data_IF_610200089026
#
_entry.id   IF_610200089026
#
_cell.length_a   1.000
_cell.length_b   1.000
_cell.length_c   1.000
_cell.angle_alpha   90.00
_cell.angle_beta   90.00
_cell.angle_gamma   90.00
#
_symmetry.space_group_name_H-M   'P 1'
#
loop_
_entity.id
_entity.type
_entity.pdbx_description
1 polymer ?
#
# COMPACT_ATOMS: atom_id res chain seq x y z
N UNK A 1 42.46 0.76 49.66
CA UNK A 1 42.68 -0.04 48.10
C UNK A 1 41.68 -0.67 47.39
N UNK A 2 40.59 -0.05 46.19
CA UNK A 2 39.44 -0.58 46.01
C UNK A 2 39.47 -0.94 44.51
N UNK A 3 39.15 -2.23 44.00
CA UNK A 3 39.52 -2.39 42.43
C UNK A 3 37.88 -1.86 41.66
N UNK A 4 38.79 -1.10 40.74
CA UNK A 4 37.80 -1.00 39.61
C UNK A 4 37.63 -2.21 38.69
N UNK A 5 36.31 -2.57 38.82
CA UNK A 5 35.85 -3.90 38.00
C UNK A 5 35.77 -3.04 36.36
N UNK A 6 36.35 -3.27 35.46
CA UNK A 6 36.16 -2.84 34.13
C UNK A 6 35.28 -3.98 33.25
N UNK A 7 34.11 -3.98 33.50
CA UNK A 7 32.88 -4.85 32.69
C UNK A 7 33.50 -4.36 31.16
N UNK A 8 34.50 -5.65 30.86
CA UNK A 8 34.61 -5.16 29.21
C UNK A 8 33.20 -6.17 28.47
N UNK A 9 32.60 -5.45 27.85
CA UNK A 9 31.08 -6.30 27.65
C UNK A 9 31.77 -6.63 26.17
N UNK A 10 31.75 -8.11 25.92
CA UNK A 10 31.38 -8.54 24.56
C UNK A 10 31.12 -8.14 23.33
N UNK A 11 32.27 -8.72 21.82
CA UNK A 11 31.91 -8.76 20.96
C UNK A 11 31.87 -7.46 20.14
N UNK A 12 32.44 -5.69 20.52
CA UNK A 12 32.00 -4.76 19.46
C UNK A 12 33.40 -5.21 18.78
N UNK A 13 33.50 -5.64 17.25
CA UNK A 13 34.19 -5.17 16.13
C UNK A 13 34.21 -4.00 15.65
N UNK A 14 33.69 -3.06 15.79
CA UNK A 14 33.46 -1.91 15.31
C UNK A 14 33.62 -0.64 16.97
N UNK A 15 34.23 0.52 16.76
CA UNK A 15 34.16 1.30 17.70
C UNK A 15 32.91 2.08 17.77
N UNK A 16 32.48 2.28 19.01
CA UNK A 16 31.20 2.76 19.51
C UNK A 16 30.67 3.78 18.41
N UNK A 17 31.38 4.94 17.73
CA UNK A 17 30.99 6.20 17.17
C UNK A 17 30.81 5.85 15.76
N UNK A 18 31.49 4.51 14.94
CA UNK A 18 31.63 3.97 13.77
C UNK A 18 29.80 3.14 13.72
N UNK A 19 29.62 2.70 14.75
CA UNK A 19 28.38 1.94 15.23
C UNK A 19 26.94 3.15 14.62
N UNK A 20 27.14 4.18 15.57
CA UNK A 20 26.28 4.86 15.49
C UNK A 20 26.25 5.79 14.25
N UNK A 21 27.49 6.11 13.65
CA UNK A 21 27.49 6.99 12.67
C UNK A 21 26.83 5.73 11.55
N UNK A 22 27.39 4.54 11.15
CA UNK A 22 26.58 3.37 10.24
C UNK A 22 25.04 3.21 10.42
N UNK A 23 24.66 3.17 11.51
CA UNK A 23 23.06 3.52 12.26
C UNK A 23 22.29 4.30 11.76
N UNK A 24 22.89 5.67 11.70
CA UNK A 24 22.75 7.04 11.15
C UNK A 24 22.14 6.83 9.56
N UNK A 25 23.24 6.27 9.13
CA UNK A 25 23.33 6.33 7.71
C UNK A 25 21.96 5.60 6.99
N UNK A 26 21.95 4.30 7.74
CA UNK A 26 21.29 3.52 7.12
C UNK A 26 19.56 3.63 7.81
N UNK A 27 19.25 4.18 8.91
CA UNK A 27 18.36 4.71 8.73
C UNK A 27 17.75 5.82 7.77
N UNK A 28 18.08 6.94 7.98
CA UNK A 28 18.40 7.88 7.10
C UNK A 28 18.11 7.31 5.39
N UNK A 29 18.92 6.17 4.77
CA UNK A 29 18.95 5.65 3.44
C UNK A 29 17.15 4.72 3.42
N UNK A 30 17.08 4.31 4.83
CA UNK A 30 15.51 3.22 4.81
C UNK A 30 14.52 4.33 4.69
N UNK A 31 14.99 5.47 5.17
CA UNK A 31 13.69 6.88 5.10
C UNK A 31 13.18 7.44 3.72
N UNK A 32 14.40 7.54 3.10
CA UNK A 32 14.65 7.92 1.50
C UNK A 32 14.03 6.87 1.16
N UNK A 33 14.16 5.58 0.76
CA UNK A 33 13.36 4.56 0.32
C UNK A 33 12.88 4.47 -0.05
N UNK A 34 11.70 4.48 1.50
CA UNK A 34 10.77 4.58 1.62
C UNK A 34 9.77 6.08 1.02
N UNK A 35 10.20 6.98 1.29
CA UNK A 35 9.62 8.34 0.37
C UNK A 35 9.72 7.98 -1.26
N UNK A 36 11.12 7.61 -1.73
CA UNK A 36 10.78 6.76 -2.99
C UNK A 36 9.77 5.90 -4.15
N UNK A 37 9.54 4.91 -3.37
CA UNK A 37 8.93 3.85 -3.16
C UNK A 37 7.14 4.48 -2.80
N UNK A 38 6.72 5.62 -1.91
CA UNK A 38 5.71 6.32 -1.76
C UNK A 38 5.78 6.81 -3.24
N UNK A 39 6.28 7.55 -3.27
CA UNK A 39 6.59 8.55 -4.55
C UNK A 39 6.28 7.85 -6.02
N UNK A 40 6.66 6.97 -6.42
CA UNK A 40 6.71 6.14 -6.74
C UNK A 40 5.58 5.13 -7.34
N UNK A 41 4.99 4.72 -6.34
CA UNK A 41 3.44 4.09 -6.14
C UNK A 41 2.38 5.40 -6.66
N UNK A 42 2.51 6.20 -5.87
CA UNK A 42 1.45 7.46 -6.47
C UNK A 42 1.63 7.77 -7.80
N UNK A 43 2.90 8.40 -8.18
CA UNK A 43 2.91 9.11 -9.45
C UNK A 43 2.81 7.83 -10.44
N UNK A 44 2.82 7.06 -10.16
CA UNK A 44 2.45 5.22 -10.85
C UNK A 44 0.90 5.28 -11.47
N UNK A 45 0.37 5.37 -10.32
CA UNK A 45 -1.11 5.30 -10.25
C UNK A 45 -2.04 7.02 -11.09
N UNK A 46 -1.08 7.86 -10.83
CA UNK A 46 -1.44 9.17 -11.29
C UNK A 46 -1.32 9.06 -12.30
N UNK A 47 -0.28 8.34 -13.21
CA UNK A 47 0.23 8.07 -14.34
C UNK A 47 -0.78 7.27 -15.22
N UNK A 48 -1.28 6.75 -14.58
CA UNK A 48 -2.35 5.62 -15.44
C UNK A 48 -2.82 5.56 -16.43
N UNK A 49 -2.48 5.08 -17.99
CA UNK A 49 -3.17 5.26 -19.32
C UNK A 49 -3.68 3.98 -19.73
N UNK A 50 -5.49 3.72 -19.69
CA UNK A 50 -5.34 2.24 -20.59
C UNK A 50 -5.15 1.60 -21.45
N UNK A 51 -4.25 3.17 -22.40
CA UNK A 51 -3.48 2.59 -23.58
C UNK A 51 -2.52 2.16 -23.16
N UNK A 52 -1.78 2.25 -22.34
CA UNK A 52 -0.29 1.60 -21.96
C UNK A 52 -0.05 0.15 -22.21
N UNK A 53 1.07 -0.19 -22.63
CA UNK A 53 1.63 -1.44 -22.33
C UNK A 53 1.70 -2.06 -21.07
N UNK A 54 0.81 -2.68 -20.54
CA UNK A 54 0.82 -3.58 -19.25
C UNK A 54 0.84 -5.25 -19.23
N UNK A 55 0.88 -6.05 -18.40
CA UNK A 55 0.51 -7.17 -17.88
C UNK A 55 -0.71 -7.92 -18.46
N UNK A 56 -1.55 -6.90 -18.71
CA UNK A 56 -3.50 -7.27 -19.10
C UNK A 56 -3.31 -6.49 -20.76
N UNK A 57 -2.44 -5.38 -21.01
CA UNK A 57 -2.90 -4.84 -21.81
C UNK A 57 -1.39 -5.00 -23.08
N UNK A 58 -1.60 -5.84 -24.27
CA UNK A 58 -0.78 -5.88 -25.08
C UNK A 58 -0.73 -4.49 -26.21
N UNK A 59 -0.98 -3.40 -25.43
CA UNK A 59 -0.64 -2.22 -26.37
C UNK A 59 1.17 -2.62 -27.17
N UNK A 60 1.22 -1.98 -28.06
CA UNK A 60 2.57 -1.96 -29.01
C UNK A 60 2.92 -0.08 -29.23
N UNK A 61 3.01 0.09 -27.89
CA UNK A 61 4.04 1.60 -28.00
C UNK A 61 4.53 1.67 -26.70
N UNK A 62 5.23 2.97 -26.77
CA UNK A 62 6.04 3.84 -25.48
C UNK A 62 4.68 3.79 -24.59
N UNK A 63 5.07 3.88 -22.96
CA UNK A 63 4.39 3.45 -21.86
C UNK A 63 4.57 5.11 -21.23
N UNK A 64 3.27 5.74 -20.99
CA UNK A 64 3.06 7.40 -21.39
C UNK A 64 3.26 7.55 -19.73
N UNK A 65 3.43 6.55 -18.73
CA UNK A 65 3.43 6.22 -17.23
C UNK A 65 4.78 7.29 -17.04
N UNK A 66 5.00 7.91 -16.26
CA UNK A 66 6.38 8.95 -15.89
C UNK A 66 7.60 7.99 -15.52
N UNK A 67 7.27 6.70 -15.50
CA UNK A 67 7.94 5.93 -15.44
C UNK A 67 7.98 4.60 -15.94
N UNK A 68 7.64 5.09 -17.11
CA UNK A 68 7.66 4.10 -18.65
C UNK A 68 7.06 2.74 -17.96
N UNK A 69 7.30 1.45 -18.49
CA UNK A 69 6.84 0.27 -18.66
C UNK A 69 6.88 0.02 -17.03
N UNK A 70 7.58 0.09 -16.03
CA UNK A 70 7.36 -0.57 -14.91
C UNK A 70 6.64 0.15 -13.81
N UNK A 71 6.22 1.57 -14.11
CA UNK A 71 5.05 2.37 -13.44
C UNK A 71 3.94 2.27 -14.21
N UNK A 72 3.47 1.87 -15.56
CA UNK A 72 2.49 1.67 -16.44
C UNK A 72 1.92 -0.03 -15.73
N UNK A 73 2.19 -1.19 -15.08
CA UNK A 73 2.58 -2.49 -14.53
C UNK A 73 1.51 -2.38 -13.35
N UNK A 74 2.38 -1.50 -12.48
CA UNK A 74 2.19 -1.19 -11.05
C UNK A 74 0.89 -0.57 -10.83
N UNK A 75 0.88 0.44 -12.25
CA UNK A 75 -0.59 1.24 -11.56
C UNK A 75 -1.44 0.24 -12.39
N UNK A 76 -1.38 -0.55 -13.51
CA UNK A 76 -2.64 -1.26 -13.93
C UNK A 76 -2.94 -2.31 -12.70
N UNK A 77 -1.84 -3.40 -12.13
CA UNK A 77 -2.00 -4.22 -11.06
C UNK A 77 -2.80 -3.66 -9.69
N UNK A 78 -2.07 -2.63 -9.42
CA UNK A 78 -2.62 -1.54 -8.43
C UNK A 78 -4.26 -1.18 -7.90
N UNK A 79 -4.99 -0.95 -9.28
CA UNK A 79 -6.73 -0.45 -10.00
C UNK A 79 -6.86 -1.62 -10.55
N UNK A 80 -6.88 -2.60 -10.72
CA UNK A 80 -6.72 -3.93 -11.18
C UNK A 80 -7.63 -4.41 -9.59
N UNK A 81 -6.55 -4.69 -8.72
CA UNK A 81 -6.56 -5.61 -7.42
C UNK A 81 -7.54 -4.75 -6.72
N UNK A 82 -6.90 -3.60 -6.35
CA UNK A 82 -7.38 -2.94 -5.03
C UNK A 82 -7.85 -1.56 -5.72
N UNK A 83 -8.27 -1.09 -6.51
CA UNK A 83 -8.71 -0.19 -7.25
C UNK A 83 -8.11 1.11 -7.14
N UNK A 84 -9.20 2.56 -6.69
CA UNK A 84 -8.68 3.52 -5.98
C UNK A 84 -8.12 3.49 -4.60
N UNK A 85 -8.14 2.09 -4.16
CA UNK A 85 -7.37 2.45 -2.53
C UNK A 85 -6.19 1.70 -2.82
N UNK A 86 -5.40 1.83 -3.71
CA UNK A 86 -4.01 1.40 -4.20
C UNK A 86 -3.39 3.34 -3.74
N UNK A 87 -4.02 4.18 -3.49
CA UNK A 87 -3.22 5.25 -3.08
C UNK A 87 -2.64 5.30 -1.43
N UNK A 88 -3.56 4.13 -0.48
CA UNK A 88 -3.38 4.21 0.67
C UNK A 88 -1.99 3.35 0.95
N UNK A 89 -1.20 2.77 0.67
CA UNK A 89 -0.17 2.18 0.46
C UNK A 89 1.43 2.99 -0.21
N UNK A 90 0.76 4.08 -0.90
CA UNK A 90 1.98 5.12 -1.23
C UNK A 90 1.83 6.06 -0.08
N UNK A 91 0.43 6.62 0.54
CA UNK A 91 0.97 7.77 1.43
C UNK A 91 1.02 7.01 2.40
N UNK A 92 0.59 5.67 3.30
CA UNK A 92 1.19 5.07 4.35
C UNK A 92 3.19 5.46 4.43
N UNK A 93 3.70 4.66 3.45
CA UNK A 93 5.07 4.37 3.27
C UNK A 93 5.99 5.91 3.17
N UNK A 94 4.92 7.00 2.47
CA UNK A 94 5.08 8.73 2.43
C UNK A 94 5.52 9.07 3.83
N UNK A 95 4.45 8.49 4.70
CA UNK A 95 4.58 9.42 6.24
C UNK A 95 5.58 8.62 6.78
N UNK A 96 5.86 7.24 6.73
CA UNK A 96 6.82 6.37 7.05
C UNK A 96 8.11 6.20 6.99
N UNK A 97 8.60 6.84 5.85
CA UNK A 97 9.50 7.25 5.47
C UNK A 97 9.99 8.69 5.76
N UNK A 98 9.43 9.67 6.00
CA UNK A 98 9.81 11.31 6.64
C UNK A 98 9.68 11.11 7.90
N UNK A 99 9.06 9.84 8.72
CA UNK A 99 8.82 9.89 9.94
C UNK A 99 10.85 9.00 10.31
N UNK A 100 10.76 8.19 9.60
CA UNK A 100 12.30 8.04 9.65
C UNK A 100 13.10 8.73 9.20
N UNK A 101 13.07 9.96 8.67
CA UNK A 101 13.74 10.82 8.40
C UNK A 101 14.04 11.71 9.10
N UNK A 102 13.10 12.37 10.14
CA UNK A 102 12.83 12.73 11.27
C UNK A 102 13.26 12.18 12.50
N UNK A 103 13.92 10.84 12.49
CA UNK A 103 14.64 9.84 13.43
C UNK A 103 13.33 9.65 14.61
N UNK A 104 12.51 9.50 14.29
CA UNK A 104 10.99 9.31 14.82
C UNK A 104 10.24 7.78 13.98
N UNK A 105 11.02 6.68 14.05
CA UNK A 105 10.70 6.08 13.42
C UNK A 105 9.58 4.83 14.13
N UNK A 106 8.28 4.57 13.28
CA UNK A 106 7.05 4.18 13.28
C UNK A 106 7.08 2.96 14.16
N UNK A 107 6.21 2.97 15.81
CA UNK A 107 6.27 2.15 16.57
C UNK A 107 5.23 1.47 16.17
N UNK A 108 5.46 0.00 16.28
CA UNK A 108 4.60 -1.09 16.08
C UNK A 108 4.37 -1.58 15.05
N UNK A 109 5.83 -1.43 14.31
CA UNK A 109 5.24 -1.83 12.62
C UNK A 109 4.13 -2.99 12.45
N UNK A 110 4.59 -3.79 12.46
CA UNK A 110 3.69 -5.25 12.29
C UNK A 110 2.33 -4.69 12.47
N UNK A 111 1.86 -4.06 13.60
CA UNK A 111 0.45 -3.82 13.85
C UNK A 111 -0.08 -2.59 12.83
N UNK A 112 0.63 -1.75 12.73
CA UNK A 112 0.30 -0.91 11.53
C UNK A 112 0.41 -2.08 9.87
N UNK A 113 0.81 -2.58 10.09
CA UNK A 113 0.85 -3.23 8.13
C UNK A 113 -0.01 -3.98 8.42
N UNK A 114 -0.72 -5.01 9.52
CA UNK A 114 -2.06 -5.52 9.81
C UNK A 114 -3.51 -4.47 9.72
N UNK A 115 -2.89 -3.40 10.54
CA UNK A 115 -3.79 -2.18 10.36
C UNK A 115 -4.43 -1.58 8.86
N UNK A 116 -3.12 -1.45 7.83
CA UNK A 116 -3.26 -1.39 6.96
C UNK A 116 -3.74 -2.03 5.94
N UNK A 117 -3.63 -3.15 5.85
CA UNK A 117 -4.01 -4.50 5.10
C UNK A 117 -5.97 -4.15 5.40
N UNK A 118 -6.21 -4.31 6.69
CA UNK A 118 -8.05 -4.24 6.84
C UNK A 118 -8.55 -2.80 6.18
N UNK A 119 -7.79 -1.67 6.21
CA UNK A 119 -8.25 -0.46 6.00
C UNK A 119 -8.42 -0.57 4.61
N UNK A 120 -7.14 -1.17 3.89
CA UNK A 120 -7.35 -1.30 2.69
C UNK A 120 -8.38 -1.68 2.22
N UNK A 121 -8.81 -3.06 2.49
CA UNK A 121 -10.07 -3.36 2.27
C UNK A 121 -11.60 -3.20 2.72
N UNK A 122 -11.23 -2.74 3.77
CA UNK A 122 -12.74 -1.88 3.82
C UNK A 122 -12.72 -0.91 3.14
N UNK A 123 -11.49 0.15 2.95
CA UNK A 123 -11.99 1.29 1.68
C UNK A 123 -11.98 0.74 0.26
N UNK A 124 -11.19 -0.44 -0.07
CA UNK A 124 -11.57 -1.18 -1.38
C UNK A 124 -12.93 -1.53 -1.63
N UNK A 125 -13.54 -1.89 -0.49
CA UNK A 125 -15.35 -2.43 -0.39
C UNK A 125 -15.91 -1.26 -0.37
N UNK A 126 -15.69 -0.51 0.08
CA UNK A 126 -16.27 1.06 0.11
C UNK A 126 -16.32 2.09 -1.17
N UNK A 127 -15.21 1.66 -1.57
CA UNK A 127 -15.35 2.41 -3.54
C UNK A 127 -15.79 1.15 -4.63
N UNK A 128 -16.01 0.20 -3.55
CA UNK A 128 -16.64 -0.69 -5.33
C UNK A 128 -18.36 -1.05 -5.05
N UNK A 129 -18.92 -0.09 -3.42
CA UNK A 129 -20.20 0.43 -3.19
C UNK A 129 -20.94 1.87 -4.19
N UNK A 130 -19.93 2.56 -4.61
CA UNK A 130 -20.27 3.93 -4.90
C UNK A 130 -20.58 3.45 -6.50
N UNK A 131 -21.55 4.25 -7.28
CA UNK A 131 -21.94 4.25 -8.79
C UNK A 131 -20.41 4.25 -9.56
N UNK A 132 -20.57 3.22 -10.35
CA UNK A 132 -19.23 3.41 -11.76
C UNK A 132 -19.44 5.10 -12.45
N UNK A 133 -18.29 5.70 -12.33
CA UNK A 133 -18.98 6.71 -13.42
C UNK A 133 -18.61 6.38 -14.90
N UNK A 134 -19.65 6.90 -15.85
CA UNK A 134 -19.60 6.16 -17.12
C UNK A 134 -17.98 6.77 -18.18
N UNK A 135 -17.22 7.38 -17.43
CA UNK A 135 -15.64 7.57 -18.27
C UNK A 135 -14.98 6.36 -17.65
N UNK A 136 -15.02 5.30 -16.59
CA UNK A 136 -14.20 4.47 -15.83
C UNK A 136 -13.50 3.28 -17.34
N UNK A 137 -12.50 3.70 -17.33
CA UNK A 137 -11.94 2.79 -18.10
C UNK A 137 -11.32 1.37 -17.77
N UNK A 138 -11.95 0.66 -16.77
CA UNK A 138 -11.68 -0.94 -16.40
C UNK A 138 -12.72 -1.19 -16.48
N UNK A 139 -12.62 -2.82 -16.69
CA UNK A 139 -13.94 -3.68 -16.29
C UNK A 139 -14.33 -4.00 -14.64
N UNK A 140 -13.32 -3.83 -14.03
CA UNK A 140 -13.46 -3.49 -12.57
C UNK A 140 -14.22 -2.50 -11.92
N UNK A 141 -14.87 -2.16 -10.74
CA UNK A 141 -15.49 -1.25 -10.38
C UNK A 141 -14.31 -0.98 -9.78
N UNK A 142 -14.77 0.29 -8.89
CA UNK A 142 -13.52 1.53 -8.57
C UNK A 142 -12.88 0.93 -7.62
N UNK A 143 -13.05 0.01 -6.45
CA UNK A 143 -12.36 -0.98 -5.19
C UNK A 143 -11.65 -2.09 -6.25
N UNK A 144 -12.06 -2.34 -7.59
CA UNK A 144 -11.08 -3.42 -7.96
C UNK A 144 -11.69 -4.50 -7.74
N UNK A 145 -11.30 -5.86 -8.28
CA UNK A 145 -11.70 -6.74 -7.81
C UNK A 145 -11.35 -7.45 -6.38
N UNK A 146 -10.95 -7.11 -5.42
CA UNK A 146 -10.98 -7.17 -4.23
C UNK A 146 -12.20 -6.62 -4.23
N UNK A 147 -12.58 -5.52 -4.21
CA UNK A 147 -13.98 -4.95 -3.59
C UNK A 147 -15.32 -5.43 -4.15
N UNK A 148 -14.70 -6.04 -5.43
CA UNK A 148 -16.33 -6.59 -6.09
C UNK A 148 -16.34 -7.74 -5.48
N UNK A 149 -15.57 -8.54 -5.57
CA UNK A 149 -15.87 -9.61 -4.44
C UNK A 149 -16.12 -9.73 -3.14
N UNK A 150 -15.30 -8.87 -2.47
CA UNK A 150 -16.13 -8.55 -1.02
C UNK A 150 -17.39 -7.94 -0.75
N UNK A 151 -17.86 -7.01 -1.80
CA UNK A 151 -18.97 -6.50 -2.12
C UNK A 151 -20.38 -7.60 -2.40
N UNK A 152 -19.99 -8.45 -3.08
CA UNK A 152 -20.85 -9.19 -3.82
C UNK A 152 -21.29 -10.56 -2.76
N UNK A 153 -20.00 -10.93 -2.18
CA UNK A 153 -20.23 -11.62 -0.77
C UNK A 153 -20.87 -11.27 0.01
N UNK A 154 -21.05 -9.85 0.73
CA UNK A 154 -21.77 -9.47 1.58
C UNK A 154 -23.14 -9.18 1.32
N UNK A 155 -23.14 -9.10 0.10
CA UNK A 155 -24.87 -8.72 -0.47
C UNK A 155 -25.37 -10.12 -0.59
N UNK A 156 -25.00 -10.73 -1.05
CA UNK A 156 -25.39 -12.31 -0.95
C UNK A 156 -25.51 -13.10 0.49
N UNK A 157 -25.05 -12.70 1.15
CA UNK A 157 -24.74 -13.19 2.97
C UNK A 157 -26.41 -12.15 3.41
N UNK A 158 -26.28 -10.78 3.16
CA UNK A 158 -27.52 -10.39 3.56
C UNK A 158 -28.41 -10.57 3.02
N UNK A 159 -28.65 -10.91 2.18
CA UNK A 159 -30.08 -11.24 0.82
C UNK A 159 -30.07 -12.89 1.61
N UNK A 160 -29.54 -13.85 1.83
CA UNK A 160 -29.92 -15.04 2.72
C UNK A 160 -29.85 -14.34 3.54
N UNK A 161 -29.40 -13.85 4.86
CA UNK A 161 -30.01 -13.61 5.72
C UNK A 161 -31.57 -12.81 5.76
N UNK A 162 -31.78 -12.07 5.44
CA UNK A 162 -33.22 -11.32 4.92
C UNK A 162 -33.72 -12.56 4.96
N UNK A 163 -34.01 -13.54 3.99
CA UNK A 163 -34.96 -14.31 3.71
C UNK A 163 -35.09 -15.88 4.84
N UNK A 164 -33.85 -15.85 5.63
CA UNK A 164 -33.63 -16.91 6.61
C UNK A 164 -34.87 -16.01 7.72
N UNK A 165 -34.87 -14.68 7.63
CA UNK A 165 -35.72 -13.76 8.72
C UNK A 165 -36.91 -13.55 8.65
N UNK A 166 -37.62 -14.13 7.37
CA UNK A 166 -38.72 -13.90 6.74
C UNK A 166 -39.03 -12.59 6.41
N UNK A 167 -38.23 -11.67 6.41
CA UNK A 167 -38.51 -10.17 5.57
C UNK A 167 -38.49 -10.22 4.16
N UNK A 168 -39.11 -10.37 3.66
CA UNK A 168 -39.26 -10.26 2.18
C UNK A 168 -40.27 -9.29 2.34
N UNK A 169 -39.52 -8.42 1.75
CA UNK A 169 -39.90 -6.76 1.66
C UNK A 169 -40.60 -6.78 0.11
N UNK A 170 -40.72 -7.76 -0.47
CA UNK A 170 -41.54 -8.10 -1.65
C UNK A 170 -43.06 -7.93 -2.01
N UNK A 171 -43.83 -6.98 -1.45
CA UNK A 171 -44.67 -6.74 -2.08
C UNK A 171 -44.62 -5.27 -3.54
#
# INVERSE_FOLDING_TARGET
>A
MAPTVTTAGSGAILPTGATEFLRRRFSEGVGLLLVAAAAFLILSLLGYSPGDPSLNSAAAGEARNPFGIPGSITADLMLQTIGLAGVLPGLILGVWGVQTLRKNPPRYVWLRICLMLICLMLLSLSMSALAIPSDWPLATRLGGVAGTVMLERSTALVAEAILALGLDWTV
#
